data_IF_022258373690
#
_entry.id   IF_022258373690
#
_cell.length_a   1.000
_cell.length_b   1.000
_cell.length_c   1.000
_cell.angle_alpha   90.00
_cell.angle_beta   90.00
_cell.angle_gamma   90.00
#
_symmetry.space_group_name_H-M   'P 1'
#
loop_
_entity.id
_entity.type
_entity.pdbx_description
1 polymer ?
#
# COMPACT_ATOMS: atom_id res chain seq x y z
N UNK A 1 43.22 42.63 -22.66
CA UNK A 1 44.00 42.42 -23.64
C UNK A 1 44.37 40.95 -23.47
N UNK A 2 44.34 39.63 -24.44
CA UNK A 2 45.38 38.74 -24.32
C UNK A 2 46.57 39.14 -24.32
N UNK A 3 47.53 37.76 -24.43
CA UNK A 3 47.43 37.07 -25.87
C UNK A 3 47.38 35.84 -25.32
N UNK A 4 48.16 34.64 -26.17
CA UNK A 4 47.53 33.53 -26.72
C UNK A 4 49.01 32.23 -27.11
N UNK A 5 48.90 30.71 -26.42
CA UNK A 5 50.02 30.40 -27.11
C UNK A 5 49.46 28.57 -26.15
N UNK A 6 50.23 27.47 -27.07
CA UNK A 6 48.69 26.09 -27.09
C UNK A 6 49.86 25.13 -27.63
N UNK A 7 49.51 24.22 -27.44
CA UNK A 7 49.64 22.81 -28.19
C UNK A 7 51.08 21.92 -27.78
N UNK A 8 51.65 20.67 -28.48
CA UNK A 8 51.08 19.74 -28.50
C UNK A 8 51.90 18.07 -28.83
N UNK A 9 51.42 16.90 -28.15
CA UNK A 9 51.73 15.61 -28.45
C UNK A 9 52.79 14.61 -28.33
N UNK A 10 53.21 13.63 -27.71
CA UNK A 10 53.86 12.77 -28.53
C UNK A 10 54.91 12.24 -28.78
N UNK A 11 55.93 10.43 -28.63
CA UNK A 11 54.78 9.79 -29.16
C UNK A 11 54.81 8.74 -27.17
N UNK A 12 55.07 7.73 -27.04
CA UNK A 12 55.93 6.63 -28.05
C UNK A 12 54.89 5.08 -27.52
N UNK A 13 55.27 4.11 -27.99
CA UNK A 13 55.53 2.54 -27.75
C UNK A 13 56.14 1.65 -29.24
N UNK A 14 56.41 -0.26 -29.09
CA UNK A 14 56.06 -1.21 -27.79
C UNK A 14 56.94 -2.17 -27.66
N UNK A 15 57.04 -3.05 -26.89
CA UNK A 15 57.33 -4.44 -26.88
C UNK A 15 57.00 -4.99 -25.95
N UNK A 16 56.52 -6.26 -26.16
CA UNK A 16 56.31 -7.57 -26.41
C UNK A 16 57.09 -8.26 -25.23
N UNK A 17 56.75 -10.35 -25.54
CA UNK A 17 56.94 -10.95 -24.42
C UNK A 17 57.91 -11.87 -24.56
N UNK A 18 57.85 -12.58 -23.53
CA UNK A 18 58.18 -14.32 -23.84
C UNK A 18 57.05 -14.64 -22.18
N UNK A 19 57.15 -16.28 -22.70
CA UNK A 19 56.73 -17.57 -22.23
C UNK A 19 57.59 -18.46 -22.29
N UNK A 20 57.26 -19.54 -22.37
CA UNK A 20 57.42 -20.12 -20.38
C UNK A 20 58.18 -21.50 -19.90
N UNK A 21 58.60 -21.81 -18.55
CA UNK A 21 59.41 -22.99 -18.57
C UNK A 21 58.93 -22.88 -17.10
N UNK A 22 59.54 -24.71 -16.28
CA UNK A 22 58.64 -24.89 -15.50
C UNK A 22 59.18 -24.83 -13.91
N UNK A 23 58.79 -25.45 -12.65
CA UNK A 23 59.50 -25.65 -11.57
C UNK A 23 59.58 -24.51 -10.52
N UNK A 24 59.59 -24.70 -9.21
CA UNK A 24 59.05 -25.81 -8.14
C UNK A 24 58.11 -25.25 -7.27
N UNK A 25 57.47 -26.64 -6.67
CA UNK A 25 56.49 -26.09 -5.46
C UNK A 25 57.11 -25.79 -4.28
N UNK A 26 56.73 -24.66 -3.54
CA UNK A 26 56.23 -25.03 -1.97
C UNK A 26 54.62 -23.89 -1.64
N UNK A 27 53.97 -24.56 -1.25
CA UNK A 27 52.92 -24.13 0.08
C UNK A 27 51.98 -22.96 -0.32
N UNK A 28 50.93 -22.60 -0.86
CA UNK A 28 49.76 -21.41 -0.60
C UNK A 28 49.40 -21.21 0.32
N UNK A 29 49.11 -20.20 0.46
CA UNK A 29 47.86 -19.18 2.32
C UNK A 29 47.18 -19.87 1.56
N UNK A 30 45.87 -20.33 2.47
CA UNK A 30 44.58 -20.06 1.95
C UNK A 30 44.31 -19.06 1.88
N UNK A 31 43.09 -18.45 0.67
CA UNK A 31 42.55 -17.20 0.31
C UNK A 31 41.17 -17.74 1.07
N UNK A 32 40.96 -16.46 1.80
CA UNK A 32 39.54 -16.73 2.75
C UNK A 32 38.40 -16.45 1.28
N UNK A 33 37.60 -17.72 1.24
CA UNK A 33 36.41 -17.47 0.42
C UNK A 33 35.86 -16.22 0.66
N UNK A 34 35.22 -15.67 0.05
CA UNK A 34 33.77 -14.79 0.51
C UNK A 34 32.62 -15.70 0.03
N UNK A 35 32.21 -16.00 1.28
CA UNK A 35 31.08 -16.64 1.64
C UNK A 35 29.98 -15.72 0.20
N UNK A 36 29.56 -16.68 -0.60
CA UNK A 36 27.99 -16.58 -1.45
C UNK A 36 27.21 -16.40 -0.61
N UNK A 37 26.34 -14.88 -0.62
CA UNK A 37 25.65 -14.29 0.51
C UNK A 37 24.37 -15.07 -0.17
N UNK A 38 23.96 -15.95 0.30
CA UNK A 38 22.74 -17.23 0.32
C UNK A 38 21.45 -16.10 -0.15
N UNK A 39 20.59 -16.03 -1.26
CA UNK A 39 19.42 -15.64 -1.67
C UNK A 39 18.52 -15.56 -0.53
N UNK A 40 17.73 -14.57 0.16
CA UNK A 40 17.22 -14.37 1.18
C UNK A 40 16.03 -14.71 0.72
N UNK A 41 15.29 -16.21 0.96
CA UNK A 41 14.57 -17.18 0.30
C UNK A 41 13.11 -15.52 0.26
N UNK A 42 12.55 -15.93 -0.44
CA UNK A 42 11.25 -15.42 -0.35
C UNK A 42 10.11 -15.82 0.24
N UNK A 43 9.38 -15.83 0.82
CA UNK A 43 8.53 -15.95 2.17
C UNK A 43 7.68 -17.51 1.07
N UNK A 44 8.00 -18.56 2.13
CA UNK A 44 7.92 -19.87 0.88
C UNK A 44 6.63 -20.22 -0.05
N UNK A 45 6.40 -20.46 -0.57
CA UNK A 45 5.38 -20.66 -1.93
C UNK A 45 4.68 -21.48 -0.91
N UNK A 46 3.46 -20.93 -0.81
CA UNK A 46 2.50 -21.99 0.42
C UNK A 46 1.90 -23.01 -0.47
N UNK A 47 2.41 -24.31 -0.53
CA UNK A 47 2.81 -24.87 -1.82
C UNK A 47 1.48 -26.18 -2.14
N UNK A 48 0.15 -25.29 -1.92
CA UNK A 48 -1.69 -25.77 -2.25
C UNK A 48 -1.84 -26.03 -4.18
N UNK A 49 -3.06 -25.50 -4.11
CA UNK A 49 -4.10 -25.15 -4.57
C UNK A 49 -4.22 -23.72 -4.24
N UNK A 50 -4.04 -22.30 -4.71
CA UNK A 50 -4.55 -21.35 -4.75
C UNK A 50 -5.75 -21.03 -4.92
N UNK A 51 -6.73 -20.71 -3.22
CA UNK A 51 -8.27 -20.56 -3.98
C UNK A 51 -8.47 -18.82 -3.90
N UNK A 52 -7.65 -17.90 -3.16
CA UNK A 52 -7.96 -16.96 -2.96
C UNK A 52 -6.42 -16.13 -3.02
N UNK A 53 -6.09 -15.11 -3.90
CA UNK A 53 -5.06 -14.24 -3.87
C UNK A 53 -5.37 -12.88 -2.90
N UNK A 54 -5.08 -12.36 -1.80
CA UNK A 54 -4.89 -11.39 -1.36
C UNK A 54 -4.34 -10.37 -1.89
N UNK A 55 -5.03 -9.23 -2.27
CA UNK A 55 -4.13 -8.04 -2.80
C UNK A 55 -4.60 -6.84 -2.08
N UNK A 56 -3.67 -6.68 -1.31
CA UNK A 56 -3.93 -5.63 0.02
C UNK A 56 -3.09 -4.20 -0.71
N UNK A 57 -3.64 -2.98 -0.61
CA UNK A 57 -3.06 -2.06 -1.25
C UNK A 57 -3.08 -0.76 -0.60
N UNK A 58 -3.26 -1.20 0.83
CA UNK A 58 -3.25 0.01 1.95
C UNK A 58 -2.05 1.01 2.26
N UNK A 59 -0.97 0.19 2.48
CA UNK A 59 0.32 0.39 2.74
C UNK A 59 0.22 1.39 4.03
N UNK A 60 1.92 1.79 4.14
CA UNK A 60 2.31 2.37 5.30
C UNK A 60 1.90 3.99 5.06
N UNK A 61 0.66 4.49 5.15
CA UNK A 61 0.84 5.91 4.96
C UNK A 61 -0.85 5.87 5.36
N UNK A 62 -0.89 7.20 6.16
CA UNK A 62 -2.69 7.90 6.50
C UNK A 62 -2.68 9.35 5.87
N UNK A 63 -3.55 9.93 5.78
CA UNK A 63 -3.62 11.47 5.50
C UNK A 63 -4.62 11.69 7.04
N UNK A 64 -3.85 13.01 7.30
CA UNK A 64 -4.35 13.36 8.83
C UNK A 64 -4.83 15.22 7.95
N UNK A 65 -6.19 15.42 8.13
CA UNK A 65 -6.64 16.64 7.69
C UNK A 65 -7.64 17.60 9.16
N UNK A 66 -6.73 18.94 8.91
CA UNK A 66 -7.31 19.70 9.85
C UNK A 66 -8.20 21.08 9.30
N UNK A 67 -9.43 20.93 9.16
CA UNK A 67 -10.44 21.55 8.47
C UNK A 67 -10.79 22.70 9.42
N UNK A 68 -10.28 23.97 9.07
CA UNK A 68 -10.57 24.99 9.37
C UNK A 68 -12.01 25.76 9.30
N UNK A 69 -12.64 27.16 9.56
CA UNK A 69 -13.53 27.75 9.28
C UNK A 69 -13.16 28.53 7.76
N UNK A 70 -12.11 28.50 7.65
CA UNK A 70 -11.59 29.09 6.02
C UNK A 70 -10.87 28.06 5.39
N UNK A 71 -10.53 28.25 4.26
CA UNK A 71 -9.37 27.63 3.41
C UNK A 71 -8.00 28.06 3.95
N UNK A 72 -7.38 28.93 4.67
CA UNK A 72 -6.55 29.41 5.15
C UNK A 72 -5.91 28.81 6.40
N UNK A 73 -6.93 28.50 7.24
CA UNK A 73 -7.27 27.41 8.55
C UNK A 73 -7.04 25.75 8.02
N UNK A 74 -7.11 25.41 6.73
CA UNK A 74 -7.16 24.36 6.27
C UNK A 74 -5.93 23.49 5.90
N UNK A 75 -5.27 22.51 7.08
CA UNK A 75 -3.91 21.98 6.86
C UNK A 75 -4.52 20.47 6.59
N UNK A 76 -3.77 20.17 5.48
CA UNK A 76 -3.43 18.79 5.01
C UNK A 76 -2.31 17.74 5.18
N UNK A 77 -1.87 16.70 5.93
CA UNK A 77 -0.74 16.10 5.78
C UNK A 77 -0.83 14.82 5.27
N UNK A 78 -0.34 14.14 4.14
CA UNK A 78 0.28 12.60 4.22
C UNK A 78 0.88 12.20 5.18
N UNK A 79 1.12 11.46 5.89
CA UNK A 79 1.64 10.98 7.05
C UNK A 79 2.34 9.53 6.88
N UNK A 80 3.78 9.26 6.68
CA UNK A 80 4.29 7.50 6.36
C UNK A 80 4.55 6.82 7.81
N UNK A 81 3.13 5.67 8.27
CA UNK A 81 3.17 5.23 9.42
C UNK A 81 3.59 3.54 9.43
N UNK A 82 5.12 3.57 9.24
CA UNK A 82 5.88 2.53 9.05
C UNK A 82 5.53 1.40 10.13
N UNK A 83 5.44 0.49 9.41
CA UNK A 83 4.92 -0.90 10.70
C UNK A 83 3.89 -0.94 11.59
N UNK A 84 2.78 -0.01 11.03
CA UNK A 84 1.08 -0.01 11.29
C UNK A 84 0.59 -1.21 10.95
N UNK A 85 1.30 -1.92 9.75
CA UNK A 85 0.89 -3.33 9.50
C UNK A 85 -0.86 -3.15 9.13
N UNK A 86 -1.00 -2.49 8.21
CA UNK A 86 -2.49 -2.32 7.65
C UNK A 86 -2.77 -3.22 6.59
N UNK A 87 -1.92 -3.32 6.02
CA UNK A 87 -2.30 -4.60 4.65
C UNK A 87 -1.82 -6.37 5.75
N UNK A 88 -1.52 -6.54 6.83
CA UNK A 88 -1.05 -7.44 7.46
C UNK A 88 -2.30 -7.44 7.94
N UNK A 89 -3.38 -6.74 8.61
CA UNK A 89 -4.60 -6.46 9.33
C UNK A 89 -5.72 -7.11 8.60
N UNK A 90 -5.83 -6.76 7.59
CA UNK A 90 -6.46 -7.15 5.85
C UNK A 90 -6.35 -8.20 5.52
N UNK A 91 -5.02 -9.08 5.61
CA UNK A 91 -4.72 -10.36 5.68
C UNK A 91 -5.44 -11.33 6.66
N UNK A 92 -5.01 -10.88 8.10
CA UNK A 92 -5.63 -11.67 9.27
C UNK A 92 -6.99 -11.83 9.15
N UNK A 93 -7.82 -10.57 8.67
CA UNK A 93 -9.55 -10.52 8.63
C UNK A 93 -9.68 -10.78 7.72
N UNK A 94 -9.41 -11.36 6.27
CA UNK A 94 -9.39 -11.94 5.25
C UNK A 94 -9.65 -13.75 5.92
N UNK A 95 -8.53 -13.83 6.36
CA UNK A 95 -8.06 -15.71 6.86
C UNK A 95 -9.17 -16.21 8.32
N UNK A 96 -9.47 -14.66 8.62
CA UNK A 96 -10.49 -15.04 9.92
C UNK A 96 -11.92 -15.26 9.23
N UNK A 97 -12.04 -14.79 8.64
CA UNK A 97 -13.58 -14.07 7.98
C UNK A 97 -13.70 -16.02 7.23
N UNK A 98 -12.42 -16.56 6.88
CA UNK A 98 -13.19 -17.38 5.62
C UNK A 98 -12.40 -19.41 6.58
N UNK A 99 -12.64 -18.76 8.13
CA UNK A 99 -12.24 -19.69 8.51
C UNK A 99 -10.89 -20.47 8.65
N UNK A 100 -9.84 -19.54 8.24
CA UNK A 100 -8.90 -19.84 8.52
C UNK A 100 -8.35 -21.29 7.36
N UNK A 101 -8.89 -20.70 5.98
CA UNK A 101 -8.48 -21.85 4.81
C UNK A 101 -6.89 -21.69 4.57
N UNK A 102 -6.45 -22.63 4.52
CA UNK A 102 -5.25 -22.49 3.94
C UNK A 102 -4.36 -22.24 2.45
N UNK A 103 -5.77 -22.53 1.41
CA UNK A 103 -6.24 -21.82 0.01
C UNK A 103 -5.97 -20.38 -0.01
N UNK A 104 -5.50 -19.46 1.26
CA UNK A 104 -5.77 -18.42 1.27
C UNK A 104 -4.22 -17.71 1.46
N UNK A 105 -3.51 -17.05 -0.11
CA UNK A 105 -1.96 -16.28 -0.40
C UNK A 105 -2.54 -14.90 -0.02
N UNK A 106 -1.23 -14.47 0.46
CA UNK A 106 -1.28 -12.87 0.63
C UNK A 106 -0.56 -12.47 -1.04
N UNK A 107 -0.81 -11.68 -1.49
CA UNK A 107 -0.38 -11.09 -2.52
C UNK A 107 0.79 -10.12 -2.20
N UNK A 108 2.00 -9.74 -2.40
CA UNK A 108 2.81 -8.86 -2.05
C UNK A 108 2.99 -7.94 -3.52
N UNK A 109 2.45 -6.62 -3.24
CA UNK A 109 2.66 -5.64 -3.90
C UNK A 109 3.34 -4.85 -3.81
N UNK A 110 4.41 -4.45 -4.90
CA UNK A 110 5.79 -3.55 -4.71
C UNK A 110 4.95 -2.03 -4.32
N UNK A 111 5.95 -1.28 -4.21
CA UNK A 111 5.36 0.14 -3.31
C UNK A 111 5.23 1.35 -4.95
N UNK A 112 5.88 1.02 -5.94
CA UNK A 112 5.71 1.49 -7.09
C UNK A 112 4.51 1.11 -7.86
N UNK A 113 4.21 0.14 -7.30
CA UNK A 113 2.72 -0.20 -8.10
C UNK A 113 1.61 0.53 -7.51
N UNK A 114 1.39 0.95 -6.12
CA UNK A 114 0.95 1.41 -5.07
C UNK A 114 0.85 2.99 -5.81
N UNK A 115 1.57 3.82 -6.18
CA UNK A 115 1.98 5.02 -6.42
C UNK A 115 1.48 5.28 -7.61
N UNK A 116 1.16 4.56 -8.57
CA UNK A 116 0.67 4.24 -10.07
C UNK A 116 -0.60 4.30 -9.93
N UNK A 117 -1.96 3.79 -8.41
CA UNK A 117 -3.30 3.59 -8.46
C UNK A 117 -3.25 5.15 -7.93
N UNK A 118 -2.52 5.34 -7.03
CA UNK A 118 -2.87 6.44 -6.17
C UNK A 118 -2.39 8.06 -6.64
N UNK A 119 -0.98 8.17 -7.23
CA UNK A 119 -0.14 9.20 -7.60
C UNK A 119 -0.10 9.68 -9.14
N UNK A 120 -0.50 8.56 -10.42
CA UNK A 120 -0.38 9.08 -11.31
C UNK A 120 -2.03 9.92 -11.52
N UNK A 121 -1.95 11.76 -12.17
CA UNK A 121 -3.47 12.46 -12.29
C UNK A 121 -4.18 10.97 -12.90
N UNK A 122 -5.53 11.08 -12.53
CA UNK A 122 -6.17 10.46 -13.20
C UNK A 122 -6.76 11.11 -14.51
N UNK A 123 -6.63 11.67 -14.58
CA UNK A 123 -6.19 12.65 -16.32
C UNK A 123 -6.07 11.55 -17.35
N UNK A 124 -5.09 10.81 -17.34
CA UNK A 124 -4.77 9.82 -18.00
C UNK A 124 -4.48 8.20 -17.85
N UNK A 125 -5.65 8.04 -16.87
CA UNK A 125 -6.27 6.69 -17.10
C UNK A 125 -7.53 6.63 -17.40
N UNK A 126 -7.61 5.50 -17.72
CA UNK A 126 -9.26 4.94 -18.29
C UNK A 126 -9.59 4.10 -17.02
N UNK A 127 -11.14 4.49 -16.52
CA UNK A 127 -12.18 3.99 -15.78
C UNK A 127 -10.83 3.55 -14.41
N UNK A 128 -11.39 3.96 -13.36
CA UNK A 128 -10.20 3.45 -12.33
C UNK A 128 -10.16 1.61 -11.53
N UNK A 129 -11.78 1.07 -12.34
CA UNK A 129 -12.16 0.03 -12.16
C UNK A 129 -10.81 -1.20 -13.56
N UNK A 130 -10.88 -0.46 -14.45
CA UNK A 130 -9.94 -1.07 -15.10
C UNK A 130 -8.45 -0.79 -15.10
N UNK A 131 -8.04 0.13 -14.21
CA UNK A 131 -7.17 0.31 -14.03
C UNK A 131 -6.58 -0.62 -12.98
N UNK A 132 -7.48 -0.63 -11.73
CA UNK A 132 -7.12 -1.54 -10.81
C UNK A 132 -7.31 -3.33 -11.44
N UNK A 133 -7.90 -3.56 -12.08
CA UNK A 133 -7.71 -4.97 -13.10
C UNK A 133 -6.59 -4.93 -13.60
N UNK A 134 -6.34 -3.61 -14.12
CA UNK A 134 -4.75 -4.26 -14.64
C UNK A 134 -3.62 -4.58 -14.06
N UNK A 135 -3.56 -3.94 -13.12
CA UNK A 135 -2.96 -3.34 -11.85
C UNK A 135 -2.52 -4.71 -10.83
N UNK A 136 -3.79 -5.52 -10.64
CA UNK A 136 -3.96 -6.62 -10.09
C UNK A 136 -3.01 -7.80 -10.82
N UNK A 137 -3.27 -7.63 -12.09
CA UNK A 137 -3.09 -8.85 -13.53
C UNK A 137 -1.55 -8.65 -13.56
N UNK A 138 -0.78 -7.82 -13.39
CA UNK A 138 0.60 -7.25 -13.47
C UNK A 138 0.81 -7.71 -12.43
N UNK A 139 0.84 -7.41 -11.11
CA UNK A 139 1.28 -8.07 -9.81
C UNK A 139 0.74 -9.60 -9.06
N UNK A 140 -0.19 -10.12 -9.82
CA UNK A 140 -0.59 -11.57 -9.72
C UNK A 140 -0.07 -12.54 -10.85
N UNK A 141 0.55 -12.25 -12.13
CA UNK A 141 1.01 -12.90 -13.15
C UNK A 141 1.65 -14.10 -12.89
N UNK A 142 1.79 -14.63 -11.95
CA UNK A 142 2.69 -15.96 -11.13
C UNK A 142 2.11 -16.15 -10.20
N UNK A 143 1.39 -15.69 -9.51
CA UNK A 143 0.32 -16.03 -8.21
C UNK A 143 -0.81 -17.49 -8.47
N UNK A 144 -1.80 -17.56 -9.80
CA UNK A 144 -2.21 -18.19 -10.38
C UNK A 144 -3.54 -18.63 -9.40
N UNK A 145 -4.18 -18.25 -8.56
CA UNK A 145 -5.02 -18.43 -7.96
C UNK A 145 -6.44 -18.37 -8.63
N UNK A 146 -7.11 -18.66 -8.10
CA UNK A 146 -8.80 -18.80 -8.67
C UNK A 146 -9.47 -17.94 -8.85
N UNK A 147 -9.52 -17.12 -7.78
CA UNK A 147 -9.59 -15.84 -7.65
C UNK A 147 -8.59 -14.74 -6.75
N UNK A 148 -9.09 -13.54 -7.27
CA UNK A 148 -8.30 -12.54 -6.22
C UNK A 148 -9.42 -11.50 -5.38
N UNK A 149 -8.60 -11.07 -4.12
CA UNK A 149 -9.71 -10.25 -3.27
C UNK A 149 -8.57 -8.99 -3.45
N UNK A 150 -8.74 -7.98 -4.05
CA UNK A 150 -8.15 -6.24 -4.21
C UNK A 150 -8.60 -5.72 -3.13
N UNK A 151 -8.17 -5.27 -1.98
CA UNK A 151 -8.40 -4.01 -0.81
C UNK A 151 -7.58 -2.83 -1.32
N UNK A 152 -8.10 -1.79 -1.38
CA UNK A 152 -7.77 -0.48 -2.33
C UNK A 152 -8.50 0.93 -1.12
N UNK A 153 -7.48 2.21 -0.87
CA UNK A 153 -8.08 3.46 -0.52
C UNK A 153 -9.23 3.90 -1.50
N UNK A 154 -9.81 4.59 -1.17
CA UNK A 154 -10.41 5.53 -1.88
C UNK A 154 -10.59 6.57 -1.91
N UNK A 155 -11.14 8.16 -2.76
CA UNK A 155 -11.31 9.38 -1.97
C UNK A 155 -13.06 9.38 -1.57
N UNK A 156 -13.33 9.87 -0.38
CA UNK A 156 -14.42 9.60 0.00
C UNK A 156 -15.32 11.35 0.30
N UNK A 157 -15.94 11.61 -0.05
CA UNK A 157 -16.68 13.37 0.52
C UNK A 157 -17.51 12.92 2.21
N UNK A 158 -17.21 13.85 2.72
CA UNK A 158 -17.02 13.80 4.34
C UNK A 158 -18.65 14.44 4.00
N UNK A 159 -19.92 13.68 4.36
CA UNK A 159 -21.28 13.85 4.59
C UNK A 159 -21.37 15.42 5.10
N UNK A 160 -22.84 15.84 4.83
CA UNK A 160 -23.23 17.67 4.86
C UNK A 160 -22.01 18.59 4.71
N UNK A 161 -20.86 18.21 4.15
CA UNK A 161 -20.39 19.22 3.17
C UNK A 161 -19.70 19.05 1.74
N UNK A 162 -18.83 19.98 1.83
CA UNK A 162 -18.10 19.89 0.29
C UNK A 162 -16.83 19.25 0.58
N UNK A 163 -16.07 19.03 1.54
CA UNK A 163 -14.59 18.56 2.12
C UNK A 163 -14.84 16.91 1.47
N UNK A 164 -13.24 16.87 1.36
CA UNK A 164 -12.83 15.31 0.92
C UNK A 164 -11.81 14.80 1.30
N UNK A 165 -11.89 13.72 1.72
CA UNK A 165 -10.83 12.62 2.87
C UNK A 165 -10.35 11.57 1.61
N UNK A 166 -9.32 11.54 1.57
CA UNK A 166 -8.50 9.89 0.59
C UNK A 166 -7.68 9.11 1.08
N UNK A 167 -8.54 8.05 1.11
CA UNK A 167 -8.23 6.91 2.09
C UNK A 167 -8.37 6.53 3.19
N UNK A 168 -7.24 6.48 4.12
CA UNK A 168 -7.59 6.06 6.02
C UNK A 168 -6.42 6.97 6.50
N UNK A 169 -7.29 7.65 7.68
CA UNK A 169 -6.63 8.79 8.32
C UNK A 169 -7.66 9.69 9.49
N UNK A 170 -7.33 10.46 9.80
CA UNK A 170 -8.05 11.26 11.45
C UNK A 170 -8.20 12.80 10.50
N UNK A 171 -9.80 12.86 10.71
CA UNK A 171 -9.97 14.91 9.82
C UNK A 171 -10.93 15.22 11.64
N UNK A 172 -10.18 16.76 11.67
CA UNK A 172 -10.61 17.35 13.07
C UNK A 172 -11.14 18.88 11.95
N UNK A 173 -12.73 19.23 12.16
CA UNK A 173 -13.32 20.12 11.66
C UNK A 173 -14.04 21.15 12.94
N UNK A 174 -14.00 22.19 12.62
CA UNK A 174 -15.01 22.94 13.81
C UNK A 174 -14.11 24.22 13.87
N UNK A 175 -14.63 24.93 15.20
CA UNK A 175 -14.13 26.26 15.39
C UNK A 175 -13.44 26.23 17.20
N UNK A 176 -12.18 26.93 17.13
CA UNK A 176 -11.73 26.57 18.12
C UNK A 176 -11.38 24.75 19.10
N UNK A 177 -11.21 25.04 20.30
CA UNK A 177 -10.28 23.66 21.25
C UNK A 177 -11.92 22.98 21.36
N UNK A 178 -13.34 24.17 21.74
CA UNK A 178 -14.19 23.62 22.53
C UNK A 178 -15.51 22.85 20.99
N UNK A 179 -15.00 23.57 20.15
CA UNK A 179 -16.20 23.32 18.92
C UNK A 179 -15.86 22.73 17.81
N UNK A 180 -14.46 22.07 17.66
CA UNK A 180 -14.08 21.06 17.15
C UNK A 180 -14.26 19.31 17.47
N UNK A 181 -14.53 18.59 16.59
CA UNK A 181 -14.78 17.21 16.01
C UNK A 181 -13.98 16.96 15.84
N UNK A 182 -12.94 15.78 16.00
CA UNK A 182 -12.19 14.99 15.50
C UNK A 182 -12.82 13.19 15.23
N UNK A 183 -12.64 13.13 13.91
CA UNK A 183 -12.95 11.68 13.67
C UNK A 183 -11.90 11.09 12.70
N UNK A 184 -12.24 9.75 12.66
CA UNK A 184 -11.16 9.02 11.96
C UNK A 184 -11.97 8.60 10.86
N UNK A 185 -11.68 8.00 9.22
CA UNK A 185 -11.79 7.75 8.25
C UNK A 185 -11.35 6.37 7.59
N UNK A 186 -11.79 5.62 7.11
CA UNK A 186 -11.59 4.32 6.64
C UNK A 186 -12.15 4.07 5.59
N UNK A 187 -11.39 4.66 4.11
CA UNK A 187 -12.34 4.87 2.75
C UNK A 187 -11.66 3.66 2.14
N UNK A 188 -12.27 2.40 2.35
CA UNK A 188 -12.07 0.91 1.54
C UNK A 188 -12.89 0.78 0.43
N UNK A 189 -12.35 0.51 -0.53
CA UNK A 189 -13.16 -0.36 -1.64
C UNK A 189 -12.37 -1.84 -1.35
N UNK A 190 -13.12 -2.72 -1.83
CA UNK A 190 -13.37 -4.33 -1.45
C UNK A 190 -13.81 -5.08 -2.99
N UNK A 191 -13.01 -5.54 -3.87
CA UNK A 191 -13.03 -6.32 -5.27
C UNK A 191 -12.75 -7.84 -5.21
N UNK A 192 -13.96 -8.21 -5.96
CA UNK A 192 -13.82 -9.54 -6.35
C UNK A 192 -13.03 -10.36 -7.59
N UNK A 193 -11.79 -10.35 -8.01
CA UNK A 193 -11.74 -10.60 -9.34
C UNK A 193 -11.56 -12.01 -9.65
N UNK A 194 -11.94 -12.43 -10.95
CA UNK A 194 -11.55 -13.51 -11.23
C UNK A 194 -10.20 -13.99 -11.48
N UNK A 195 -10.14 -15.27 -11.44
CA UNK A 195 -8.14 -15.87 -11.35
C UNK A 195 -7.94 -15.87 -13.01
N UNK A 196 -9.18 -16.16 -13.84
CA UNK A 196 -8.60 -16.65 -15.36
C UNK A 196 -8.75 -15.34 -15.99
N UNK A 197 -10.20 -14.65 -16.25
CA UNK A 197 -10.38 -13.86 -17.08
C UNK A 197 -9.55 -11.78 -16.61
N UNK A 198 -9.26 -11.98 -15.22
CA UNK A 198 -9.05 -10.77 -14.51
C UNK A 198 -10.32 -10.06 -14.43
N UNK A 199 -11.33 -10.61 -14.84
CA UNK A 199 -12.61 -9.47 -14.79
C UNK A 199 -13.49 -9.85 -13.09
N UNK A 200 -14.44 -8.69 -13.04
CA UNK A 200 -14.72 -8.82 -11.62
C UNK A 200 -15.68 -9.69 -11.52
N UNK A 201 -15.87 -10.69 -10.86
CA UNK A 201 -16.52 -11.92 -10.59
C UNK A 201 -17.49 -10.99 -9.91
N UNK A 202 -17.56 -10.16 -8.65
CA UNK A 202 -18.90 -8.94 -8.71
C UNK A 202 -18.05 -8.02 -8.27
N UNK A 203 -18.12 -6.60 -9.12
CA UNK A 203 -18.24 -5.68 -7.72
C UNK A 203 -20.11 -5.92 -8.05
N UNK A 204 -20.59 -5.90 -7.00
CA UNK A 204 -21.69 -6.30 -6.00
C UNK A 204 -22.39 -5.57 -6.02
N UNK A 205 -23.38 -4.72 -7.03
CA UNK A 205 -24.34 -3.78 -6.96
C UNK A 205 -25.21 -3.83 -7.76
N UNK A 206 -26.45 -5.14 -7.36
CA UNK A 206 -27.54 -5.17 -6.42
C UNK A 206 -27.44 -5.24 -5.28
N UNK A 207 -28.34 -4.16 -4.35
CA UNK A 207 -27.95 -3.89 -3.42
C UNK A 207 -26.83 -3.84 -2.13
N UNK A 208 -26.07 -3.97 -3.23
CA UNK A 208 -24.56 -3.80 -1.96
C UNK A 208 -23.74 -2.10 -3.17
N UNK A 209 -23.85 -1.69 -4.31
CA UNK A 209 -23.97 -0.44 -4.68
C UNK A 209 -24.31 0.72 -3.95
N UNK A 210 -26.02 0.90 -3.43
CA UNK A 210 -25.90 1.16 -2.48
C UNK A 210 -25.77 0.64 -0.47
N UNK A 211 -25.28 -0.17 -0.19
CA UNK A 211 -24.84 -0.89 1.01
C UNK A 211 -23.27 -0.33 1.21
N UNK A 212 -22.52 -0.78 0.42
CA UNK A 212 -21.05 -0.49 0.51
C UNK A 212 -21.33 1.22 0.20
N UNK A 213 -21.97 1.80 -0.43
CA UNK A 213 -21.82 3.42 -0.34
C UNK A 213 -22.56 3.81 0.93
N UNK A 214 -23.30 3.34 1.49
CA UNK A 214 -24.11 3.31 2.89
C UNK A 214 -22.69 3.08 4.01
N UNK A 215 -22.11 1.48 3.97
CA UNK A 215 -20.62 1.41 4.19
C UNK A 215 -19.70 2.72 4.35
N UNK A 216 -19.44 3.51 3.29
CA UNK A 216 -18.66 4.49 2.92
C UNK A 216 -19.56 6.16 3.67
N UNK A 217 -20.26 6.03 3.50
CA UNK A 217 -21.02 7.06 4.16
C UNK A 217 -20.54 7.06 5.61
N UNK A 218 -20.10 7.94 5.93
CA UNK A 218 -19.50 7.99 7.25
C UNK A 218 -21.33 8.53 8.27
N UNK A 219 -21.64 7.39 7.93
CA UNK A 219 -22.69 7.17 9.25
C UNK A 219 -21.97 7.54 10.71
N UNK A 220 -22.46 8.28 11.87
CA UNK A 220 -21.72 8.63 12.63
C UNK A 220 -21.56 7.19 13.69
N UNK A 221 -21.06 6.26 13.42
CA UNK A 221 -20.63 5.00 13.90
C UNK A 221 -19.86 5.32 15.31
N UNK A 222 -19.92 4.84 16.39
CA UNK A 222 -18.67 6.14 17.18
C UNK A 222 -17.41 5.07 17.12
N UNK A 223 -17.53 4.34 16.55
CA UNK A 223 -15.85 3.87 15.97
C UNK A 223 -15.14 4.91 15.30
N UNK A 224 -16.24 6.15 14.42
CA UNK A 224 -15.36 6.78 13.48
C UNK A 224 -15.30 8.27 14.06
N UNK A 225 -15.46 8.33 15.71
CA UNK A 225 -15.59 9.52 16.26
C UNK A 225 -14.23 9.64 17.08
N UNK A 226 -13.45 10.19 16.98
CA UNK A 226 -11.64 10.61 17.98
C UNK A 226 -12.25 11.83 19.42
N UNK A 227 -11.63 11.89 20.36
CA UNK A 227 -11.52 12.76 21.19
C UNK A 227 -10.41 14.19 20.62
N UNK A 228 -10.74 15.24 21.36
CA UNK A 228 -10.07 16.33 20.56
C UNK A 228 -8.82 16.12 21.40
N UNK A 229 -8.09 15.26 22.33
CA UNK A 229 -7.47 15.35 22.57
C UNK A 229 -6.48 14.43 22.12
N UNK A 230 -7.06 13.14 21.53
CA UNK A 230 -6.69 12.36 20.78
C UNK A 230 -5.53 12.79 19.83
N UNK A 231 -6.34 14.24 18.86
CA UNK A 231 -6.14 14.45 17.60
C UNK A 231 -4.56 15.14 17.80
N UNK A 232 -3.68 14.33 16.69
CA UNK A 232 -2.50 14.82 16.40
C UNK A 232 -2.27 16.85 15.95
N UNK A 233 -1.85 17.39 16.71
CA UNK A 233 -1.13 18.53 16.53
C UNK A 233 0.29 18.41 17.31
N UNK A 234 1.18 18.79 16.02
CA UNK A 234 1.19 18.89 15.09
C UNK A 234 0.94 17.86 13.75
N UNK A 235 -0.02 17.83 13.10
CA UNK A 235 -0.31 16.85 12.48
C UNK A 235 0.57 15.67 11.88
N UNK A 236 1.99 16.04 12.00
CA UNK A 236 3.04 15.24 11.88
C UNK A 236 3.07 14.13 12.59
N UNK A 237 2.93 14.71 13.90
CA UNK A 237 3.37 13.60 15.73
C UNK A 237 2.34 12.47 15.09
N UNK A 238 0.95 12.35 14.56
CA UNK A 238 0.31 11.36 13.85
C UNK A 238 1.01 10.25 14.03
N UNK A 239 2.07 9.67 13.28
CA UNK A 239 2.55 8.28 12.64
C UNK A 239 2.92 7.66 14.29
N UNK A 240 3.10 8.64 15.30
CA UNK A 240 3.73 7.84 16.82
C UNK A 240 2.26 7.97 17.85
N UNK A 241 1.38 8.20 17.30
CA UNK A 241 0.39 8.18 18.34
C UNK A 241 -0.30 6.44 18.22
N UNK A 242 0.46 5.92 19.37
CA UNK A 242 -0.30 4.31 19.19
C UNK A 242 -2.24 4.62 19.58
N UNK A 243 -2.73 5.29 19.94
CA UNK A 243 -3.83 6.05 20.03
C UNK A 243 -4.62 6.19 18.52
N UNK A 244 -4.05 6.67 17.64
CA UNK A 244 -4.98 6.46 16.30
C UNK A 244 -4.20 5.20 15.94
N UNK A 245 -3.36 4.47 16.00
CA UNK A 245 -2.85 2.95 15.34
C UNK A 245 -4.05 2.17 16.13
N UNK A 246 -4.05 2.12 16.79
CA UNK A 246 -5.09 0.68 17.56
C UNK A 246 -6.70 1.44 17.17
N UNK A 247 -7.23 2.68 17.42
CA UNK A 247 -8.31 3.11 17.31
C UNK A 247 -8.66 2.78 15.21
N UNK A 248 -7.66 3.21 14.53
CA UNK A 248 -7.66 2.96 12.90
C UNK A 248 -7.80 1.57 12.92
N UNK A 249 -6.78 0.93 13.02
CA UNK A 249 -6.76 -1.13 13.13
C UNK A 249 -7.97 -1.33 13.97
N UNK A 250 -8.87 -0.75 14.46
CA UNK A 250 -10.13 -1.60 15.43
C UNK A 250 -11.04 -0.74 14.13
N UNK A 251 -11.11 0.50 13.63
CA UNK A 251 -12.15 1.11 12.20
C UNK A 251 -11.98 -0.10 11.27
N UNK A 252 -10.53 -0.38 10.68
CA UNK A 252 -10.62 -1.15 9.92
C UNK A 252 -10.91 -2.75 9.53
N UNK A 253 -10.67 -3.06 11.19
CA UNK A 253 -11.10 -4.42 11.33
C UNK A 253 -12.40 -4.28 11.53
N UNK A 254 -13.49 -3.51 12.17
CA UNK A 254 -14.97 -3.83 11.70
C UNK A 254 -15.03 -3.40 10.56
N UNK A 255 -14.51 -2.55 9.80
CA UNK A 255 -15.36 -2.52 8.38
C UNK A 255 -15.03 -3.99 7.40
N UNK A 256 -13.42 -4.45 7.62
CA UNK A 256 -13.44 -5.77 7.48
C UNK A 256 -14.55 -6.55 7.56
N UNK A 257 -14.85 -6.87 8.48
CA UNK A 257 -15.74 -8.51 9.18
C UNK A 257 -17.10 -8.09 8.90
N UNK A 258 -17.16 -6.55 8.87
CA UNK A 258 -18.94 -6.01 7.97
C UNK A 258 -18.77 -6.57 6.81
N UNK A 259 -17.84 -6.67 5.83
CA UNK A 259 -18.11 -6.89 4.48
C UNK A 259 -17.66 -7.87 3.80
N UNK A 260 -16.44 -8.55 4.51
CA UNK A 260 -16.19 -9.83 4.26
C UNK A 260 -17.14 -10.96 3.71
N UNK A 261 -17.89 -11.25 4.94
CA UNK A 261 -18.85 -12.24 4.35
C UNK A 261 -19.37 -12.79 3.39
N UNK A 262 -19.72 -11.65 2.80
CA UNK A 262 -20.73 -11.05 1.34
C UNK A 262 -19.76 -11.41 0.11
N UNK A 263 -18.67 -11.12 0.60
CA UNK A 263 -17.37 -11.73 -0.57
C UNK A 263 -16.90 -13.27 -0.31
N UNK A 264 -17.06 -13.34 0.34
CA UNK A 264 -16.86 -14.89 0.37
C UNK A 264 -17.64 -15.82 0.59
N UNK A 265 -19.15 -15.55 0.71
CA UNK A 265 -20.07 -16.51 0.94
C UNK A 265 -20.47 -17.31 -0.90
N UNK A 266 -19.92 -16.26 -2.13
CA UNK A 266 -19.85 -16.58 -3.44
C UNK A 266 -19.08 -18.15 -3.92
N UNK A 267 -19.95 -18.97 -3.48
CA UNK A 267 -18.87 -20.47 -3.87
C UNK A 267 -20.38 -21.03 -4.28
#
# INVERSE_FOLDING_TARGET
MAPIQAWSQAPSAPAAAPAPSAGTTVKKPAAKAKQARKPVPAAAAESGPCRLGVVSMLGDEMTVHKFGLTVFETEDQQVTIPGWGLDDLVMARVRAASGNDPGIRRISVPKETFDRLYHQKRSFLPDPNQSLTAIVRDVTSNANCARYLAVIKFEGKIPGSNLVVNGIGAYNQGIGSVLRHSHLFANLIITLIDGQSYERVGTFSADVGSRLNESMRLTEDPINKLDNADFPEPLAAAANSAVLRERLRALISTKMDRYLPSYLQVE
#
